data_IF_364877785966
#
_entry.id   IF_364877785966
#
_cell.length_a   1.000
_cell.length_b   1.000
_cell.length_c   1.000
_cell.angle_alpha   90.00
_cell.angle_beta   90.00
_cell.angle_gamma   90.00
#
_symmetry.space_group_name_H-M   'P 1'
#
loop_
_entity.id
_entity.type
_entity.pdbx_description
1 polymer ?
#
# COMPACT_ATOMS: atom_id res chain seq x y z
N UNK A 1 -0.23 -17.23 16.96
CA UNK A 1 -1.87 -17.71 17.17
C UNK A 1 -1.94 -18.46 15.93
N UNK A 2 -2.35 -19.81 15.59
CA UNK A 2 -3.10 -20.08 14.35
C UNK A 2 -4.31 -19.82 14.32
N UNK A 3 -3.82 -20.02 12.79
CA UNK A 3 -5.74 -19.22 12.07
C UNK A 3 -7.21 -20.20 12.41
N UNK A 4 -6.64 -21.90 12.54
CA UNK A 4 -7.49 -22.46 13.62
C UNK A 4 -7.67 -22.80 14.18
N UNK A 5 -7.49 -21.58 15.44
CA UNK A 5 -7.84 -21.66 17.23
C UNK A 5 -9.46 -21.57 17.68
N UNK A 6 -10.13 -21.69 18.45
CA UNK A 6 -11.24 -21.31 19.03
C UNK A 6 -11.46 -19.94 18.73
N UNK A 7 -10.32 -19.68 19.35
CA UNK A 7 -10.41 -17.57 19.18
C UNK A 7 -10.91 -16.98 18.53
N UNK A 8 -9.86 -17.47 17.25
CA UNK A 8 -10.12 -16.60 15.95
C UNK A 8 -11.27 -16.80 15.75
N UNK A 9 -11.67 -18.09 15.80
CA UNK A 9 -13.22 -18.49 15.05
C UNK A 9 -14.16 -17.38 15.63
N UNK A 10 -14.34 -17.16 17.11
CA UNK A 10 -14.70 -16.71 17.50
C UNK A 10 -14.89 -15.02 17.34
N UNK A 11 -13.61 -14.67 16.62
CA UNK A 11 -13.84 -13.40 16.42
C UNK A 11 -14.26 -13.22 15.33
N UNK A 12 -13.99 -13.74 14.31
CA UNK A 12 -14.66 -13.73 13.05
C UNK A 12 -16.03 -13.99 12.95
N UNK A 13 -16.65 -14.50 13.82
CA UNK A 13 -17.86 -14.87 14.42
C UNK A 13 -18.55 -13.46 14.89
N UNK A 14 -17.94 -12.80 15.54
CA UNK A 14 -18.18 -11.77 16.15
C UNK A 14 -18.59 -10.14 15.06
N UNK A 15 -17.82 -10.78 14.09
CA UNK A 15 -17.24 -9.27 13.21
C UNK A 15 -18.22 -9.85 11.95
N UNK A 16 -18.51 -10.88 11.77
CA UNK A 16 -19.22 -11.29 11.02
C UNK A 16 -18.37 -11.33 9.71
N UNK A 17 -17.16 -12.05 9.86
CA UNK A 17 -15.80 -12.02 8.93
C UNK A 17 -16.11 -13.75 8.64
N UNK A 18 -16.13 -14.17 7.27
CA UNK A 18 -15.99 -15.38 6.73
C UNK A 18 -14.57 -15.85 6.41
N UNK A 19 -13.91 -16.89 7.59
CA UNK A 19 -12.77 -17.17 7.52
C UNK A 19 -12.54 -18.01 6.40
N UNK A 20 -12.50 -17.70 5.49
CA UNK A 20 -12.04 -18.92 3.99
C UNK A 20 -10.27 -19.71 4.41
N UNK A 21 -10.08 -20.52 4.87
CA UNK A 21 -8.90 -21.12 4.89
C UNK A 21 -8.73 -21.91 3.47
N UNK A 22 -7.65 -21.31 2.56
CA UNK A 22 -7.23 -22.21 1.84
C UNK A 22 -6.59 -23.76 1.77
N UNK A 23 -7.02 -24.46 0.62
CA UNK A 23 -6.47 -25.88 1.37
C UNK A 23 -4.97 -25.84 0.76
N UNK A 24 -3.88 -26.02 1.96
CA UNK A 24 -2.40 -26.28 1.90
C UNK A 24 -1.97 -26.16 0.01
N UNK A 25 -3.46 -27.03 -0.41
CA UNK A 25 -2.37 -27.28 -2.53
C UNK A 25 -2.79 -26.27 -3.19
N UNK A 26 -3.43 -25.30 -2.41
CA UNK A 26 -3.68 -23.76 -3.17
C UNK A 26 -2.48 -22.64 -2.98
N UNK A 27 -1.36 -22.73 -3.03
CA UNK A 27 -0.41 -21.42 -2.60
C UNK A 27 -0.74 -20.00 -3.26
N UNK A 28 -1.32 -20.55 -4.47
CA UNK A 28 -1.64 -19.03 -5.62
C UNK A 28 -2.86 -18.07 -4.84
N UNK A 29 -3.42 -18.38 -3.74
CA UNK A 29 -4.57 -17.79 -3.23
C UNK A 29 -3.68 -16.93 -2.14
N UNK A 30 -2.45 -17.45 -1.85
CA UNK A 30 -1.56 -16.98 -0.63
C UNK A 30 -0.84 -15.75 -1.58
N UNK A 31 -0.25 -15.81 -2.62
CA UNK A 31 0.67 -14.96 -3.27
C UNK A 31 0.51 -13.51 -3.51
N UNK A 32 -0.35 -13.33 -2.97
CA UNK A 32 -0.82 -11.89 -2.82
C UNK A 32 -0.49 -11.31 -1.54
N UNK A 33 -1.04 -12.15 -0.50
CA UNK A 33 -0.37 -11.74 0.88
C UNK A 33 1.62 -11.63 0.93
N UNK A 34 1.63 -12.98 0.17
CA UNK A 34 3.14 -12.78 0.45
C UNK A 34 3.80 -11.50 0.01
N UNK A 35 3.38 -11.22 -2.03
CA UNK A 35 4.00 -10.11 -1.64
C UNK A 35 3.66 -8.79 -1.35
N UNK A 36 2.36 -8.65 -0.72
CA UNK A 36 2.20 -7.60 0.48
C UNK A 36 3.47 -7.43 1.12
N UNK A 37 3.59 -8.74 2.30
CA UNK A 37 4.89 -8.55 3.25
C UNK A 37 5.85 -8.27 2.08
N UNK A 38 6.18 -8.99 1.21
CA UNK A 38 7.66 -8.66 0.49
C UNK A 38 7.49 -6.92 0.12
N UNK A 39 6.89 -6.22 0.01
CA UNK A 39 6.30 -4.63 -0.26
C UNK A 39 6.89 -4.04 1.15
N UNK A 40 6.40 -4.36 2.02
CA UNK A 40 6.10 -4.10 3.43
C UNK A 40 7.63 -3.73 4.13
N UNK A 41 8.12 -5.30 3.46
CA UNK A 41 9.85 -5.16 4.61
C UNK A 41 10.65 -4.50 3.71
N UNK A 42 10.00 -4.23 2.08
CA UNK A 42 11.09 -2.95 1.16
C UNK A 42 11.06 -1.58 1.51
N UNK A 43 9.70 -0.77 1.85
CA UNK A 43 9.76 -0.08 2.91
C UNK A 43 10.17 0.59 4.11
N UNK A 44 10.14 -0.83 4.85
CA UNK A 44 10.90 -1.12 6.28
C UNK A 44 12.31 -0.92 5.78
N UNK A 45 13.11 -1.13 4.84
CA UNK A 45 14.63 -1.17 4.76
C UNK A 45 14.83 -0.19 3.95
N UNK A 46 13.87 0.71 3.49
CA UNK A 46 14.38 1.75 2.75
C UNK A 46 13.80 3.14 3.53
N UNK A 47 13.07 2.93 4.65
CA UNK A 47 13.14 3.84 5.75
C UNK A 47 14.45 3.89 6.65
N UNK A 48 14.92 2.29 6.77
CA UNK A 48 16.29 2.34 7.59
C UNK A 48 17.71 2.87 6.87
N UNK A 49 17.54 2.74 5.54
CA UNK A 49 18.66 2.66 4.55
C UNK A 49 18.70 4.46 4.85
N UNK A 50 17.61 5.33 4.44
CA UNK A 50 17.47 6.88 4.25
C UNK A 50 17.07 7.48 5.16
N UNK A 51 17.30 6.97 6.17
CA UNK A 51 16.73 7.85 7.52
C UNK A 51 15.81 8.29 7.67
N UNK A 52 14.51 7.87 6.75
CA UNK A 52 13.22 8.15 6.27
C UNK A 52 12.20 8.08 7.49
N UNK A 53 11.33 8.88 8.04
CA UNK A 53 10.01 8.57 8.39
C UNK A 53 9.33 7.33 7.37
N UNK A 54 8.77 6.88 8.47
CA UNK A 54 8.13 5.27 7.96
C UNK A 54 6.73 6.01 7.37
N UNK A 55 5.96 6.75 7.67
CA UNK A 55 4.48 7.11 7.35
C UNK A 55 4.87 7.93 5.85
N UNK A 56 5.85 8.74 5.98
CA UNK A 56 6.31 9.37 4.43
C UNK A 56 6.38 8.52 3.68
N UNK A 57 7.04 7.36 3.70
CA UNK A 57 7.24 6.17 2.77
C UNK A 57 5.53 5.42 3.00
N UNK A 58 5.24 5.32 3.71
CA UNK A 58 3.67 4.74 3.37
C UNK A 58 3.27 5.69 2.36
N UNK A 59 3.04 6.86 2.55
CA UNK A 59 2.36 7.87 2.08
C UNK A 59 2.49 7.93 0.36
N UNK A 60 3.72 7.67 0.32
CA UNK A 60 4.90 7.55 -0.92
C UNK A 60 3.96 6.49 -1.66
N UNK A 61 4.22 5.47 -1.01
CA UNK A 61 3.62 4.06 -1.56
C UNK A 61 1.95 3.99 -1.95
N UNK A 62 1.31 4.54 -0.94
CA UNK A 62 0.24 4.78 -1.52
C UNK A 62 -0.10 6.13 -2.36
N UNK A 63 0.57 6.94 -2.42
CA UNK A 63 0.56 7.72 -3.69
C UNK A 63 0.97 7.27 -5.73
N UNK A 64 2.11 6.55 -5.21
CA UNK A 64 2.62 6.01 -6.33
C UNK A 64 1.52 5.06 -6.91
N UNK A 65 1.49 5.47 -8.50
CA UNK A 65 1.12 4.55 -9.81
C UNK A 65 1.66 3.52 -9.46
N UNK A 66 1.19 2.46 -10.05
CA UNK A 66 1.60 0.74 -9.72
C UNK A 66 1.28 0.51 -11.60
N UNK A 67 2.47 0.21 -12.46
CA UNK A 67 2.98 0.32 -13.34
C UNK A 67 1.79 -0.63 -14.31
N UNK A 68 1.57 -1.35 -13.94
CA UNK A 68 0.60 -2.52 -14.33
C UNK A 68 -0.76 -2.13 -14.70
N UNK A 69 -1.18 -1.45 -13.59
CA UNK A 69 -2.52 -1.04 -12.91
C UNK A 69 -3.20 -0.02 -13.50
N UNK A 70 -2.06 0.99 -13.62
CA UNK A 70 -2.26 2.19 -13.90
C UNK A 70 -2.79 2.67 -13.06
N UNK A 71 -3.11 2.68 -11.72
CA UNK A 71 -3.86 3.49 -10.68
C UNK A 71 -2.97 3.35 -9.46
N UNK A 72 -3.19 4.10 -8.56
CA UNK A 72 -2.15 4.13 -6.86
C UNK A 72 -3.15 3.63 -6.26
N UNK A 73 -2.17 2.72 -4.83
CA UNK A 73 -2.97 2.10 -4.38
C UNK A 73 -4.49 3.00 -3.47
N UNK A 74 -4.15 4.18 -3.46
CA UNK A 74 -4.77 5.25 -2.62
C UNK A 74 -6.14 5.34 -3.36
N UNK A 75 -5.40 5.63 -4.74
CA UNK A 75 -6.94 5.14 -6.04
C UNK A 75 -7.83 4.31 -5.76
N UNK A 76 -7.35 3.12 -5.90
CA UNK A 76 -7.90 1.69 -5.94
C UNK A 76 -8.96 1.49 -4.82
N UNK A 77 -8.28 2.21 -3.63
CA UNK A 77 -8.64 1.49 -2.39
C UNK A 77 -10.00 2.79 -2.10
N UNK A 78 -9.99 4.02 -2.15
CA UNK A 78 -11.26 5.41 -1.97
C UNK A 78 -11.41 5.72 -3.05
N UNK A 79 -11.04 5.17 -4.09
CA UNK A 79 -11.41 5.92 -5.25
C UNK A 79 -11.17 7.38 -5.51
N UNK A 80 -9.87 8.15 -4.72
CA UNK A 80 -9.67 9.50 -4.32
C UNK A 80 -8.11 9.80 -5.04
N UNK A 81 -7.88 10.90 -5.55
CA UNK A 81 -6.42 11.10 -5.81
C UNK A 81 -5.57 11.56 -4.21
N UNK A 82 -5.28 11.35 -3.29
CA UNK A 82 -4.23 12.06 -2.75
C UNK A 82 -3.15 12.44 -2.90
N UNK A 83 -3.97 14.05 -2.76
CA UNK A 83 -2.69 15.10 -2.99
C UNK A 83 -1.46 15.03 -1.64
N UNK A 84 -0.14 14.52 -2.43
CA UNK A 84 1.03 15.01 -1.80
C UNK A 84 1.58 16.26 -2.02
N UNK A 85 1.62 16.78 -0.85
CA UNK A 85 2.56 17.64 -0.20
C UNK A 85 3.82 17.51 -0.84
N UNK A 86 4.45 17.09 -2.24
CA UNK A 86 5.86 17.59 -2.56
C UNK A 86 5.74 18.54 -3.24
N UNK A 87 6.45 19.75 -2.88
CA UNK A 87 6.50 21.40 -3.36
C UNK A 87 7.85 21.18 -4.68
N UNK A 88 7.63 20.54 -5.22
CA UNK A 88 7.75 20.21 -7.00
C UNK A 88 7.38 21.19 -7.66
N UNK A 89 7.86 22.35 -7.87
CA UNK A 89 7.76 24.03 -8.69
C UNK A 89 7.78 23.55 -9.67
N UNK A 90 7.08 22.71 -10.84
CA UNK A 90 7.23 22.74 -12.51
C UNK A 90 7.34 23.74 -12.55
N UNK A 91 8.52 23.92 -12.86
CA UNK A 91 9.52 24.79 -13.84
C UNK A 91 8.96 26.16 -14.26
N UNK A 92 9.83 27.39 -14.19
CA UNK A 92 10.46 27.53 -15.39
C UNK A 92 9.00 28.14 -16.26
N UNK A 93 7.89 29.00 -16.40
CA UNK A 93 7.20 29.96 -17.23
C UNK A 93 7.74 31.10 -17.14
N UNK A 94 9.03 31.60 -18.20
CA UNK A 94 9.41 33.05 -18.35
C UNK A 94 8.97 33.42 -18.75
N UNK A 95 7.80 34.71 -18.19
CA UNK A 95 6.99 35.65 -19.02
C UNK A 95 7.70 36.64 -19.39
N UNK A 96 8.05 36.53 -20.76
CA UNK A 96 8.38 38.14 -21.25
C UNK A 96 7.40 38.97 -21.22
N UNK A 97 7.52 40.09 -20.20
CA UNK A 97 7.18 41.60 -20.83
C UNK A 97 8.10 42.08 -21.62
N UNK A 98 7.53 42.05 -23.03
CA UNK A 98 7.80 42.94 -23.72
C UNK A 98 6.89 44.04 -22.94
N UNK A 99 8.22 45.31 -22.86
CA UNK A 99 7.41 46.71 -23.04
C UNK A 99 8.73 47.18 -22.99
#
# INVERSE_FOLDING_TARGET
>A
MPFSSNEFKNFCKNWSIEGVTSSPLYPRANGLAEKAVDIAKRILKKSIESNADLESLLLEFRTTTVPSLGISPAEALMNRVLRRFFNGRREGERRSTKS
#
